data_IF_449865686206
#
_entry.id   IF_449865686206
#
_cell.length_a   1.000
_cell.length_b   1.000
_cell.length_c   1.000
_cell.angle_alpha   90.00
_cell.angle_beta   90.00
_cell.angle_gamma   90.00
#
_symmetry.space_group_name_H-M   'P 1'
#
loop_
_entity.id
_entity.type
_entity.pdbx_description
1 polymer ?
#
# COMPACT_ATOMS: atom_id res chain seq x y z
N UNK A 1 7.37 -6.95 -25.84
CA UNK A 1 7.72 -7.15 -24.70
C UNK A 1 7.31 -7.85 -23.32
N UNK A 2 7.68 -9.08 -23.03
CA UNK A 2 7.38 -10.14 -22.46
C UNK A 2 6.94 -9.28 -21.14
N UNK A 3 5.64 -8.93 -21.08
CA UNK A 3 5.49 -8.48 -19.38
C UNK A 3 4.72 -9.28 -18.41
N UNK A 4 5.81 -9.46 -17.40
CA UNK A 4 6.12 -9.77 -16.45
C UNK A 4 4.66 -10.43 -15.70
N UNK A 5 4.67 -11.56 -15.19
CA UNK A 5 3.19 -12.24 -15.02
C UNK A 5 2.93 -12.14 -13.46
N UNK A 6 1.70 -11.34 -13.07
CA UNK A 6 1.39 -11.07 -11.80
C UNK A 6 0.47 -11.33 -11.15
N UNK A 7 0.53 -12.02 -9.80
CA UNK A 7 -0.96 -12.32 -9.19
C UNK A 7 -0.93 -11.10 -7.98
N UNK A 8 -2.34 -11.03 -7.82
CA UNK A 8 -3.00 -10.35 -6.66
C UNK A 8 -3.34 -11.04 -5.85
N UNK A 9 -2.65 -10.34 -4.32
CA UNK A 9 -3.12 -11.05 -3.69
C UNK A 9 -3.76 -10.54 -2.40
N UNK A 10 -5.67 -10.80 -2.90
CA UNK A 10 -6.82 -9.78 -2.02
C UNK A 10 -7.68 -9.81 -2.74
N UNK A 11 -9.22 -10.13 -2.72
CA UNK A 11 -9.95 -10.04 -3.40
C UNK A 11 -11.02 -8.54 -3.60
N UNK A 12 -10.69 -7.47 -2.38
CA UNK A 12 -11.64 -6.87 -1.61
C UNK A 12 -11.46 -5.48 -2.84
N UNK A 13 -11.87 -4.40 -2.04
CA UNK A 13 -12.19 -3.23 -2.81
C UNK A 13 -10.90 -2.37 -3.47
N UNK A 14 -10.02 -2.62 -2.24
CA UNK A 14 -8.47 -2.00 -2.89
C UNK A 14 -8.02 -2.66 -3.69
N UNK A 15 -8.44 -3.88 -4.28
CA UNK A 15 -7.58 -4.61 -5.74
C UNK A 15 -8.54 -4.32 -6.57
N UNK A 16 -9.47 -3.38 -6.55
CA UNK A 16 -10.17 -2.78 -7.95
C UNK A 16 -9.34 -1.74 -8.71
N UNK A 17 -8.87 -1.32 -7.37
CA UNK A 17 -8.04 0.63 -7.53
C UNK A 17 -6.53 -0.26 -8.05
N UNK A 18 -6.07 -1.04 -7.27
CA UNK A 18 -4.73 -1.81 -7.66
C UNK A 18 -4.93 -2.20 -9.30
N UNK A 19 -6.05 -2.85 -9.65
CA UNK A 19 -6.23 -3.67 -10.95
C UNK A 19 -5.82 -2.44 -11.84
N UNK A 20 -6.61 -1.05 -11.89
CA UNK A 20 -6.99 0.24 -13.17
C UNK A 20 -5.57 1.03 -13.00
N UNK A 21 -4.71 0.78 -11.72
CA UNK A 21 -3.78 1.59 -12.11
C UNK A 21 -2.70 0.37 -12.78
N UNK A 22 -2.86 -0.77 -12.74
CA UNK A 22 -1.72 -2.05 -13.53
C UNK A 22 -2.18 -1.67 -15.18
N UNK A 23 -3.52 -2.02 -15.10
CA UNK A 23 -3.88 -2.21 -16.66
C UNK A 23 -3.55 -0.88 -17.32
N UNK A 24 -2.91 0.27 -16.60
CA UNK A 24 -2.72 1.60 -17.64
C UNK A 24 -1.36 1.40 -17.14
N UNK A 25 -0.73 0.36 -16.82
CA UNK A 25 0.99 0.50 -16.96
C UNK A 25 1.40 -1.19 -17.97
N UNK A 26 2.10 -0.59 -18.95
CA UNK A 26 3.14 -1.88 -19.74
C UNK A 26 3.93 -3.02 -19.78
N UNK A 27 3.68 -3.07 -17.80
CA UNK A 27 4.89 -3.52 -17.24
C UNK A 27 4.60 -4.61 -16.58
N UNK A 28 3.04 -5.11 -16.62
CA UNK A 28 2.84 -6.20 -15.87
C UNK A 28 1.17 -6.84 -16.66
N UNK A 29 1.11 -7.85 -16.86
CA UNK A 29 -0.10 -8.73 -17.16
C UNK A 29 -0.58 -9.14 -15.41
N UNK A 30 -1.80 -9.33 -15.25
CA UNK A 30 -2.50 -9.74 -14.17
C UNK A 30 -2.80 -11.24 -15.04
N UNK A 31 -2.43 -12.40 -14.02
CA UNK A 31 -2.68 -13.88 -13.85
C UNK A 31 -4.33 -14.15 -13.39
N UNK A 32 -4.45 -13.70 -12.51
CA UNK A 32 -5.94 -13.94 -11.42
C UNK A 32 -5.05 -12.77 -10.42
N UNK A 33 -5.91 -13.21 -9.54
CA UNK A 33 -6.31 -13.44 -7.92
C UNK A 33 -5.91 -14.38 -7.13
N UNK A 34 -5.97 -13.40 -5.95
CA UNK A 34 -5.69 -15.14 -4.82
C UNK A 34 -6.77 -14.31 -3.83
N UNK A 35 -7.71 -14.77 -3.57
CA UNK A 35 -8.86 -14.77 -2.25
C UNK A 35 -8.71 -15.40 -1.00
N UNK A 36 -10.28 -15.65 -0.45
CA UNK A 36 -10.40 -16.70 0.19
C UNK A 36 -11.14 -17.99 -0.53
N UNK A 37 -10.81 -18.41 0.36
CA UNK A 37 -11.65 -20.52 -0.04
C UNK A 37 -12.87 -20.11 -1.20
N UNK A 38 -13.85 -19.35 -0.08
CA UNK A 38 -15.26 -19.18 -0.87
C UNK A 38 -14.98 -18.27 -2.02
N UNK A 39 -14.19 -17.36 -2.24
CA UNK A 39 -14.22 -16.56 -2.88
C UNK A 39 -14.06 -17.23 -4.73
N UNK A 40 -13.38 -18.41 -5.12
CA UNK A 40 -12.84 -19.05 -5.85
C UNK A 40 -13.57 -19.46 -7.10
N UNK A 41 -13.40 -18.84 -8.25
CA UNK A 41 -14.07 -18.68 -9.33
C UNK A 41 -14.68 -16.87 -9.79
N UNK A 42 -14.73 -16.18 -8.08
CA UNK A 42 -15.55 -15.02 -8.55
C UNK A 42 -14.33 -14.44 -9.20
N UNK A 43 -15.43 -13.14 -10.02
CA UNK A 43 -14.38 -12.49 -10.71
C UNK A 43 -13.92 -11.09 -10.22
N UNK A 44 -13.39 -10.30 -10.74
CA UNK A 44 -13.18 -8.90 -10.27
C UNK A 44 -12.66 -8.56 -12.02
N UNK A 45 -13.83 -7.47 -12.08
CA UNK A 45 -13.38 -6.85 -13.70
C UNK A 45 -13.10 -8.53 -14.86
N UNK A 46 -12.15 -8.66 -15.35
CA UNK A 46 -11.73 -9.74 -15.82
C UNK A 46 -11.23 -10.80 -15.53
N UNK A 47 -10.63 -10.52 -14.20
CA UNK A 47 -9.79 -11.49 -13.46
C UNK A 47 -10.58 -12.29 -12.47
N UNK A 48 -10.05 -13.37 -12.38
CA UNK A 48 -10.48 -14.62 -11.88
C UNK A 48 -10.13 -14.85 -10.39
N UNK A 49 -10.53 -15.02 -9.54
CA UNK A 49 -10.21 -15.38 -8.17
C UNK A 49 -9.57 -17.13 -8.46
N UNK A 50 -8.47 -17.58 -8.47
CA UNK A 50 -7.67 -18.82 -9.40
C UNK A 50 -6.94 -19.41 -7.89
N UNK A 51 -7.41 -19.22 -6.81
CA UNK A 51 -6.71 -19.79 -5.15
C UNK A 51 -6.70 -19.15 -4.27
N UNK A 52 -6.65 -19.71 -3.09
CA UNK A 52 -6.07 -18.93 -1.97
C UNK A 52 -4.73 -19.04 -1.16
N UNK A 53 -4.08 -18.80 -0.26
CA UNK A 53 -3.26 -18.66 0.65
C UNK A 53 -2.70 -20.15 0.57
N UNK A 54 -3.26 -20.96 0.20
CA UNK A 54 -2.52 -22.47 0.49
C UNK A 54 -2.03 -22.72 -0.82
N UNK A 55 -2.57 -21.90 -1.95
CA UNK A 55 -1.77 -22.03 -3.39
C UNK A 55 -1.00 -21.41 -3.63
N UNK A 56 -0.11 -20.79 -2.80
CA UNK A 56 0.85 -19.54 -2.78
C UNK A 56 2.37 -20.41 -3.55
N UNK A 57 2.35 -21.33 -3.22
CA UNK A 57 3.84 -22.40 -3.62
C UNK A 57 3.47 -22.65 -5.00
N UNK A 58 2.46 -23.21 -5.53
CA UNK A 58 2.19 -23.89 -6.65
C UNK A 58 1.97 -22.89 -7.35
N UNK A 59 1.55 -21.34 -7.26
CA UNK A 59 1.30 -20.75 -8.48
C UNK A 59 2.57 -19.79 -8.63
N UNK A 60 3.60 -19.90 -7.87
CA UNK A 60 5.15 -18.79 -7.60
C UNK A 60 5.84 -19.75 -8.93
N UNK A 61 5.41 -20.98 -8.78
CA UNK A 61 6.12 -21.52 -10.13
C UNK A 61 5.54 -21.14 -11.73
N UNK A 62 4.29 -20.64 -11.73
CA UNK A 62 3.95 -19.91 -13.11
C UNK A 62 3.96 -18.32 -13.17
N UNK A 63 3.70 -17.72 -12.34
CA UNK A 63 3.97 -16.36 -11.96
C UNK A 63 5.23 -15.74 -11.33
N UNK A 64 6.01 -15.03 -11.23
CA UNK A 64 7.30 -14.87 -10.72
C UNK A 64 6.75 -13.24 -9.58
N UNK A 65 5.50 -12.64 -9.63
CA UNK A 65 5.45 -11.06 -9.23
C UNK A 65 4.04 -11.04 -8.37
N UNK A 66 4.18 -10.96 -7.65
CA UNK A 66 2.73 -10.76 -6.52
C UNK A 66 2.30 -9.56 -5.71
N UNK A 67 1.44 -8.77 -5.92
CA UNK A 67 1.11 -7.38 -4.83
C UNK A 67 -0.09 -7.89 -4.09
N UNK A 68 0.11 -7.55 -2.86
CA UNK A 68 -0.86 -7.35 -2.09
C UNK A 68 -1.65 -6.40 -1.88
N UNK A 69 -3.28 -6.66 -2.44
CA UNK A 69 -4.50 -5.53 -2.98
C UNK A 69 -4.87 -5.79 -1.32
N UNK A 70 -5.22 -6.38 -0.36
CA UNK A 70 -5.85 -6.11 0.75
C UNK A 70 -5.39 -4.59 0.97
N UNK A 71 -6.37 -4.16 1.28
CA UNK A 71 -6.49 -2.72 2.42
C UNK A 71 -5.86 -2.90 3.62
N UNK A 72 -5.77 -1.71 4.29
CA UNK A 72 -5.04 -1.38 5.79
C UNK A 72 -5.91 -0.28 6.16
N UNK A 73 -6.82 -0.34 7.26
CA UNK A 73 -7.23 0.70 8.15
C UNK A 73 -7.07 0.58 10.04
N UNK A 74 -7.76 -0.63 10.71
CA UNK A 74 -7.30 -0.97 11.53
C UNK A 74 -6.23 -1.62 12.67
N UNK A 75 -5.44 -2.34 11.39
CA UNK A 75 -4.32 -3.05 11.59
C UNK A 75 -4.05 -3.54 10.02
N UNK A 76 -2.08 -3.59 10.22
CA UNK A 76 -1.29 -4.58 9.21
C UNK A 76 -1.63 -5.53 9.57
N UNK A 77 -2.06 -6.26 9.96
CA UNK A 77 -1.30 -7.64 10.30
C UNK A 77 -1.75 -8.62 9.39
N UNK A 78 -2.88 -8.62 8.93
CA UNK A 78 -3.23 -9.17 7.57
C UNK A 78 -2.14 -9.15 6.14
N UNK A 79 -2.23 -7.77 5.80
CA UNK A 79 -1.50 -7.15 5.05
C UNK A 79 0.15 -7.79 5.13
N UNK A 80 0.60 -7.87 6.44
CA UNK A 80 1.81 -8.25 7.27
C UNK A 80 1.79 -10.12 6.94
N UNK A 81 1.17 -10.48 7.22
CA UNK A 81 0.53 -12.20 7.12
C UNK A 81 0.94 -12.23 5.29
N UNK A 82 0.17 -11.62 4.48
CA UNK A 82 -0.11 -11.93 3.08
C UNK A 82 0.99 -11.68 2.63
N UNK A 83 2.14 -10.93 2.96
CA UNK A 83 2.92 -10.36 2.14
C UNK A 83 4.38 -11.34 2.81
N UNK A 84 5.08 -11.24 3.95
CA UNK A 84 5.45 -12.46 4.12
C UNK A 84 5.51 -14.00 3.29
N UNK A 85 3.85 -14.20 3.43
CA UNK A 85 3.73 -15.17 3.17
C UNK A 85 4.02 -15.79 0.90
N UNK A 86 3.70 -14.63 0.76
CA UNK A 86 4.00 -14.57 -0.76
C UNK A 86 5.96 -14.78 -0.71
N UNK A 87 6.67 -13.70 0.05
CA UNK A 87 8.58 -14.22 0.09
C UNK A 87 8.75 -15.08 0.16
N UNK A 88 7.97 -15.68 1.26
CA UNK A 88 8.17 -17.70 1.49
C UNK A 88 8.02 -18.43 0.63
N UNK A 89 6.75 -17.80 -0.42
CA UNK A 89 6.04 -19.00 -1.38
C UNK A 89 7.41 -18.80 -2.80
N UNK A 90 7.96 -17.64 -2.71
CA UNK A 90 8.86 -16.95 -3.70
C UNK A 90 8.62 -16.34 -5.07
N UNK A 91 7.84 -15.25 -4.13
CA UNK A 91 7.43 -14.53 -5.18
C UNK A 91 8.24 -13.21 -4.80
N UNK A 92 8.63 -12.47 -6.02
CA UNK A 92 9.11 -11.60 -6.15
C UNK A 92 8.19 -10.16 -6.09
N UNK A 93 7.61 -9.27 -4.80
CA UNK A 93 7.44 -8.34 -4.61
C UNK A 93 7.16 -7.75 -5.52
N UNK A 94 5.88 -6.88 -6.19
CA UNK A 94 5.79 -5.67 -7.54
C UNK A 94 5.50 -4.96 -6.54
N UNK A 95 6.35 -3.87 -6.93
CA UNK A 95 6.57 -2.21 -7.11
C UNK A 95 5.35 -1.41 -7.59
N UNK A 96 4.26 -0.96 -7.61
CA UNK A 96 3.52 -0.65 -8.67
C UNK A 96 3.46 1.08 -8.46
N UNK A 97 3.50 1.70 -9.16
CA UNK A 97 3.67 3.30 -9.50
C UNK A 97 2.46 3.78 -10.80
N UNK A 98 1.39 4.31 -10.37
CA UNK A 98 0.17 4.56 -11.61
C UNK A 98 1.90 5.69 -11.94
N UNK A 99 1.02 6.01 -13.23
CA UNK A 99 2.01 6.65 -14.84
C UNK A 99 1.52 8.28 -14.06
N UNK A 100 0.21 8.62 -13.54
CA UNK A 100 0.03 9.44 -13.11
C UNK A 100 0.18 10.20 -11.23
N UNK A 101 1.11 9.35 -10.87
CA UNK A 101 1.73 9.67 -9.88
C UNK A 101 3.15 10.76 -9.98
N UNK A 102 3.43 11.27 -9.29
CA UNK A 102 4.86 12.36 -9.14
C UNK A 102 5.89 11.63 -8.21
N UNK A 103 6.97 11.10 -8.79
CA UNK A 103 7.70 10.01 -7.48
C UNK A 103 8.97 11.08 -8.18
N UNK A 104 9.55 11.54 -6.71
CA UNK A 104 10.99 11.60 -7.37
C UNK A 104 11.50 11.18 -7.66
N UNK A 105 12.68 11.23 -8.66
CA UNK A 105 14.20 10.20 -8.98
C UNK A 105 14.76 10.41 -7.78
N UNK A 106 14.94 11.02 -7.13
CA UNK A 106 15.56 11.38 -5.13
C UNK A 106 14.94 10.53 -4.26
N UNK A 107 13.40 9.73 -4.78
CA UNK A 107 12.56 9.38 -3.77
C UNK A 107 13.22 7.61 -3.55
N UNK A 108 12.98 7.04 -2.45
CA UNK A 108 12.85 5.82 -2.62
C UNK A 108 11.72 4.51 -2.06
N UNK A 109 11.82 3.93 -2.87
CA UNK A 109 10.48 3.05 -2.69
C UNK A 109 10.30 1.49 -2.53
N UNK A 110 9.83 0.86 -1.46
CA UNK A 110 10.68 -0.31 -1.13
C UNK A 110 9.38 -1.30 -1.92
N UNK A 111 9.62 -2.64 -1.89
CA UNK A 111 9.14 -3.56 -2.55
C UNK A 111 7.82 -4.10 -2.30
N UNK A 112 6.93 -4.44 -3.00
CA UNK A 112 5.61 -4.33 -2.89
C UNK A 112 4.42 -3.41 -2.39
N UNK A 113 5.21 -2.21 -2.74
CA UNK A 113 4.36 -0.75 -2.27
C UNK A 113 4.06 -0.09 -3.65
N UNK A 114 2.34 0.04 -3.03
CA UNK A 114 1.38 0.44 -4.15
C UNK A 114 1.30 2.14 -4.20
N UNK A 115 1.20 2.68 -4.98
CA UNK A 115 1.51 4.14 -4.98
C UNK A 115 0.49 5.05 -6.09
N UNK A 116 -0.97 5.23 -5.67
CA UNK A 116 -2.08 5.19 -6.55
C UNK A 116 -2.23 6.47 -7.36
N UNK A 117 -2.78 6.92 -8.25
CA UNK A 117 -2.96 8.15 -9.21
C UNK A 117 -2.91 9.58 -8.26
N UNK A 118 -2.39 10.37 -8.63
CA UNK A 118 -2.13 11.51 -8.47
C UNK A 118 -1.42 11.61 -7.17
N UNK A 119 -0.51 10.55 -6.78
CA UNK A 119 0.08 10.43 -5.32
C UNK A 119 1.15 11.49 -5.54
N UNK A 120 2.60 12.35 -4.75
CA UNK A 120 3.31 13.03 -5.09
C UNK A 120 3.95 12.81 -3.94
N UNK A 121 5.75 12.16 -3.96
CA UNK A 121 6.66 11.82 -3.25
C UNK A 121 7.45 12.72 -3.85
N UNK A 122 7.62 13.57 -3.14
CA UNK A 122 9.44 14.00 -2.79
C UNK A 122 10.34 13.86 -2.77
N UNK A 123 11.35 15.31 -3.09
CA UNK A 123 12.90 14.70 -2.90
C UNK A 123 13.17 14.20 -1.68
N UNK A 124 14.41 13.21 -1.89
CA UNK A 124 14.62 12.45 -0.44
C UNK A 124 13.74 12.03 0.34
N UNK A 125 12.49 11.25 -0.42
CA UNK A 125 11.62 10.48 0.73
C UNK A 125 12.32 9.24 0.55
N UNK A 126 12.32 8.65 1.63
CA UNK A 126 12.26 6.90 2.10
C UNK A 126 11.13 6.37 2.66
N UNK A 127 10.40 5.43 1.41
CA UNK A 127 9.46 4.36 1.44
C UNK A 127 9.64 3.29 1.92
N UNK A 128 9.25 2.65 2.87
CA UNK A 128 9.26 0.95 2.79
C UNK A 128 8.65 0.22 2.07
N UNK A 129 8.96 -1.43 3.09
CA UNK A 129 8.10 -2.18 1.68
C UNK A 129 6.37 -1.96 2.14
N UNK A 130 5.75 -2.82 1.31
CA UNK A 130 4.58 -3.28 1.27
C UNK A 130 3.21 -1.82 2.01
N UNK A 131 3.65 -1.05 1.55
CA UNK A 131 3.50 0.15 2.02
C UNK A 131 1.99 0.43 0.72
N UNK A 132 0.56 1.30 0.90
CA UNK A 132 -0.11 1.83 0.59
C UNK A 132 0.28 3.66 0.33
N UNK A 133 0.33 4.28 -0.72
CA UNK A 133 0.56 5.44 -0.54
C UNK A 133 -1.06 5.74 -1.99
N UNK A 134 -1.61 6.19 -0.95
CA UNK A 134 -3.21 6.49 -1.84
C UNK A 134 -3.25 7.35 -2.46
N UNK A 135 -4.47 7.51 -3.50
CA UNK A 135 -4.39 8.45 -4.49
C UNK A 135 -4.75 10.11 -4.06
N UNK A 136 -4.16 10.92 -4.67
CA UNK A 136 -3.66 12.44 -4.34
C UNK A 136 -3.20 12.45 -2.80
N UNK A 137 -2.59 11.73 -2.33
CA UNK A 137 -1.57 11.74 -1.05
C UNK A 137 -0.56 12.29 -1.57
N UNK A 138 -0.18 13.48 -0.53
CA UNK A 138 1.43 14.14 -0.53
C UNK A 138 2.25 13.81 0.42
N UNK A 139 3.38 13.08 -0.01
CA UNK A 139 4.58 13.24 1.25
C UNK A 139 5.91 13.95 0.69
N UNK A 140 6.22 15.14 1.28
CA UNK A 140 6.96 16.12 1.27
C UNK A 140 8.35 15.59 1.55
N UNK A 141 9.22 16.28 1.08
CA UNK A 141 10.83 16.14 0.92
C UNK A 141 11.36 15.36 2.69
N UNK A 142 12.43 15.16 2.46
CA UNK A 142 13.02 14.20 3.73
C UNK A 142 11.94 13.41 4.57
N UNK A 143 10.73 12.84 4.23
CA UNK A 143 10.29 12.25 5.03
C UNK A 143 10.24 11.01 4.94
N UNK A 144 10.33 9.74 6.03
CA UNK A 144 10.23 8.54 6.00
C UNK A 144 9.11 7.85 6.61
N UNK A 145 8.65 6.95 5.20
CA UNK A 145 7.50 5.94 6.26
C UNK A 145 8.14 4.75 6.25
N UNK A 146 8.21 4.12 7.33
CA UNK A 146 8.00 2.70 7.77
C UNK A 146 7.43 1.51 7.03
N UNK A 147 7.83 0.30 7.13
CA UNK A 147 7.17 -0.73 6.23
C UNK A 147 5.95 -1.09 6.50
N UNK A 148 4.87 -1.19 6.04
CA UNK A 148 3.29 -1.86 6.17
C UNK A 148 2.50 -0.66 6.59
N UNK A 149 3.13 0.40 5.85
CA UNK A 149 2.01 2.18 6.35
C UNK A 149 1.17 1.80 4.78
N UNK A 150 0.18 2.68 5.31
CA UNK A 150 -0.89 3.10 4.59
C UNK A 150 -1.13 4.78 4.69
N UNK A 151 -0.57 5.43 3.85
CA UNK A 151 -1.09 6.67 3.89
C UNK A 151 -2.07 6.88 2.71
N UNK A 152 -3.51 7.24 3.25
CA UNK A 152 -4.82 7.16 2.72
C UNK A 152 -5.00 8.40 1.78
N UNK A 153 -5.88 8.33 0.76
CA UNK A 153 -6.48 9.59 0.11
C UNK A 153 -6.10 10.59 0.88
N UNK A 154 -5.47 11.80 0.05
CA UNK A 154 -5.59 12.88 0.19
C UNK A 154 -4.75 13.21 1.61
N UNK A 155 -4.02 12.18 1.97
CA UNK A 155 -3.36 12.69 3.62
C UNK A 155 -1.99 13.56 2.84
N UNK A 156 -2.24 14.59 3.77
CA UNK A 156 -0.35 15.18 3.81
C UNK A 156 0.35 15.01 4.73
N UNK A 157 1.84 14.52 4.33
CA UNK A 157 2.72 14.54 5.25
C UNK A 157 3.30 15.50 4.98
N UNK A 158 3.68 16.24 5.51
CA UNK A 158 4.68 17.65 5.27
C UNK A 158 6.47 17.35 5.29
N UNK A 159 7.06 18.15 5.22
CA UNK A 159 8.78 17.71 5.23
C UNK A 159 8.67 17.41 6.47
N UNK A 160 10.02 16.50 6.39
CA UNK A 160 10.97 15.43 7.14
C UNK A 160 10.16 14.95 8.83
N UNK A 161 8.97 14.55 8.07
CA UNK A 161 8.34 13.56 9.06
C UNK A 161 8.45 12.05 9.24
N UNK A 162 8.64 11.50 10.23
CA UNK A 162 9.07 10.19 10.70
C UNK A 162 7.84 9.44 10.79
N UNK A 163 7.20 8.26 10.20
CA UNK A 163 6.26 7.49 9.93
C UNK A 163 6.24 6.08 10.73
N UNK A 164 6.47 5.40 11.82
CA UNK A 164 6.69 4.58 12.49
C UNK A 164 5.97 3.23 11.45
N UNK A 165 6.56 2.19 11.31
CA UNK A 165 5.98 0.90 9.99
C UNK A 165 4.70 0.53 10.85
N UNK A 166 3.82 0.03 9.95
CA UNK A 166 2.35 -0.60 9.84
C UNK A 166 1.17 0.70 10.19
N UNK A 167 1.44 1.94 10.32
CA UNK A 167 0.58 2.85 10.46
C UNK A 167 -0.06 3.01 9.75
N UNK A 168 -1.40 3.80 10.12
CA UNK A 168 -1.96 4.31 9.33
C UNK A 168 -2.49 5.69 9.48
N UNK A 169 -2.46 6.74 8.05
CA UNK A 169 -2.78 7.98 8.04
C UNK A 169 -3.81 8.13 7.02
N UNK A 170 -4.92 8.83 7.86
CA UNK A 170 -6.21 8.55 7.52
C UNK A 170 -6.14 9.79 6.31
N UNK A 171 -7.70 9.70 5.23
CA UNK A 171 -7.42 10.41 4.21
C UNK A 171 -8.08 11.48 4.74
N UNK A 172 -7.17 12.74 3.86
CA UNK A 172 -7.53 13.96 4.28
C UNK A 172 -6.48 14.32 5.85
N UNK A 173 -6.12 13.70 6.67
CA UNK A 173 -5.48 13.72 7.33
C UNK A 173 -4.17 14.62 7.07
N UNK A 174 -3.78 16.08 7.95
CA UNK A 174 -2.29 16.52 8.08
C UNK A 174 -1.22 16.94 8.83
N UNK A 175 -0.50 16.27 8.38
CA UNK A 175 0.86 16.25 9.69
C UNK A 175 1.53 17.51 9.53
N UNK A 176 2.30 18.36 10.94
CA UNK A 176 3.03 19.19 10.57
C UNK A 176 4.05 18.71 10.49
N UNK A 177 5.47 19.39 9.61
CA UNK A 177 7.07 19.58 9.68
C UNK A 177 7.83 18.89 10.46
N UNK A 178 8.19 18.02 10.53
CA UNK A 178 9.07 17.69 11.69
C UNK A 178 8.84 16.85 12.59
N UNK A 179 7.35 16.03 12.90
CA UNK A 179 7.12 15.07 13.82
C UNK A 179 7.41 13.91 13.39
N UNK A 180 7.28 13.36 14.52
CA UNK A 180 7.53 11.45 14.20
C UNK A 180 5.97 11.12 14.71
N UNK A 181 5.77 10.17 14.51
CA UNK A 181 4.58 8.81 14.46
C UNK A 181 5.49 7.67 14.86
N UNK A 182 4.90 7.27 16.02
CA UNK A 182 4.99 5.93 16.53
C UNK A 182 4.78 4.77 15.26
N UNK A 183 5.16 3.13 15.71
CA UNK A 183 4.51 2.33 14.93
C UNK A 183 3.11 2.03 15.45
N UNK A 184 2.55 1.40 14.65
CA UNK A 184 1.07 0.47 14.52
C UNK A 184 0.13 1.95 14.75
N UNK A 185 0.28 3.05 14.96
CA UNK A 185 -0.27 4.32 15.24
C UNK A 185 -1.19 4.28 14.01
N UNK A 186 -2.79 4.65 14.61
CA UNK A 186 -3.45 5.34 13.41
C UNK A 186 -4.35 6.94 13.54
N UNK A 187 -4.16 7.29 12.47
CA UNK A 187 -4.84 8.85 12.75
C UNK A 187 -5.57 9.00 11.60
N UNK A 188 -7.11 9.25 12.53
CA UNK A 188 -8.29 9.35 11.96
C UNK A 188 -8.18 10.24 10.45
N UNK A 189 -9.55 9.96 9.98
CA UNK A 189 -9.51 11.05 8.60
C UNK A 189 -9.80 12.46 9.39
N UNK A 190 -9.14 12.97 8.49
CA UNK A 190 -9.29 14.63 8.55
C UNK A 190 -8.34 15.26 9.49
N UNK A 191 -8.45 14.47 10.24
CA UNK A 191 -7.09 15.34 11.33
C UNK A 191 -5.77 15.82 11.57
N UNK A 192 -5.72 16.93 11.95
CA UNK A 192 -4.03 17.72 12.03
C UNK A 192 -3.68 17.52 13.63
N UNK A 193 -2.36 16.81 12.82
CA UNK A 193 -1.24 16.50 13.83
C UNK A 193 -0.66 17.80 14.09
N UNK A 194 -0.20 17.78 15.28
CA UNK A 194 0.85 19.13 15.62
C UNK A 194 2.14 18.55 16.09
N UNK A 195 2.22 17.38 17.09
CA UNK A 195 2.83 16.81 18.04
C UNK A 195 3.28 15.27 17.62
N UNK A 196 4.68 15.34 18.21
CA UNK A 196 4.90 13.55 18.16
C UNK A 196 4.24 12.66 18.49
N UNK A 197 3.96 11.94 18.30
CA UNK A 197 2.79 10.37 18.55
C UNK A 197 3.81 9.25 18.86
N UNK A 198 3.64 8.89 20.34
CA UNK A 198 4.02 7.63 20.42
C UNK A 198 3.47 6.02 20.11
N UNK A 199 4.22 5.16 19.92
CA UNK A 199 3.99 4.17 19.23
C UNK A 199 2.57 3.39 19.91
N UNK A 200 1.80 2.86 18.81
CA UNK A 200 0.26 2.75 19.15
C UNK A 200 -0.78 3.80 19.28
N UNK A 201 -0.28 4.96 19.30
CA UNK A 201 -1.41 6.28 19.43
C UNK A 201 -2.56 5.97 18.21
N UNK A 202 -3.51 6.63 19.14
CA UNK A 202 -4.92 6.00 18.05
C UNK A 202 -5.85 7.72 18.53
N UNK A 203 -5.04 8.50 17.07
CA UNK A 203 -6.28 9.71 16.79
C UNK A 203 -7.30 9.70 16.59
N UNK A 204 -8.31 9.66 17.17
CA UNK A 204 -10.04 10.00 16.33
C UNK A 204 -10.48 11.15 16.28
N UNK A 205 -11.23 11.52 14.96
CA UNK A 205 -12.66 12.55 15.33
C UNK A 205 -13.29 12.49 16.64
N UNK A 206 -13.06 13.61 17.55
CA UNK A 206 -13.56 13.97 18.74
C UNK A 206 -15.18 13.80 18.16
N UNK A 207 -16.22 12.95 18.44
CA UNK A 207 -17.95 13.07 18.18
C UNK A 207 -18.33 14.16 18.81
N UNK A 208 -18.02 15.54 18.56
CA UNK A 208 -18.54 16.61 19.17
C UNK A 208 -20.07 16.75 17.97
N UNK A 209 -20.91 16.34 18.25
CA UNK A 209 -22.31 17.05 17.58
C UNK A 209 -22.88 18.13 18.47
#
# INVERSE_FOLDING_TARGET
>A
MNNKKLILIGAGGHAKSCIDVIENLDLYKIGGIIGLPNELGIKIYDYEVIGSDVDLVKLSKSYSHALITVGQIKTPNTRIRLFENAIVAGFEMATIIASSAYVSNRAKIGKGTFVSHGAIVNSNVNIGANCIINSSSLIEHDSYIGNHCHVATGAIINGNNSIGSGSFVGSGAVLREGISVGVNSIIGMGQVVRNNLEDYSEIKASHSL
#
